data_IF_040475957391
#
_entry.id   IF_040475957391
#
_cell.length_a   1.000
_cell.length_b   1.000
_cell.length_c   1.000
_cell.angle_alpha   90.00
_cell.angle_beta   90.00
_cell.angle_gamma   90.00
#
_symmetry.space_group_name_H-M   'P 1'
#
loop_
_entity.id
_entity.type
_entity.pdbx_description
1 polymer ?
#
# COMPACT_ATOMS: atom_id res chain seq x y z
N UNK A 1 -41.27 -4.71 -17.24
CA UNK A 1 -39.79 -5.94 -17.75
C UNK A 1 -39.45 -5.12 -19.13
N UNK A 2 -38.05 -4.61 -19.16
CA UNK A 2 -37.04 -4.83 -19.87
C UNK A 2 -35.82 -3.34 -19.07
N UNK A 3 -34.79 -4.25 -18.68
CA UNK A 3 -33.52 -3.71 -18.57
C UNK A 3 -32.87 -3.40 -19.06
N UNK A 4 -32.18 -1.98 -18.88
CA UNK A 4 -30.55 -1.90 -19.20
C UNK A 4 -29.99 -0.38 -19.45
N UNK A 5 -29.77 0.25 -18.51
CA UNK A 5 -28.13 0.30 -17.76
C UNK A 5 -27.34 0.16 -19.04
N UNK A 6 -27.12 0.97 -19.11
CA UNK A 6 -25.57 1.07 -19.36
C UNK A 6 -24.99 2.66 -19.58
N UNK A 7 -24.59 3.22 -18.58
CA UNK A 7 -24.53 4.72 -18.50
C UNK A 7 -22.78 4.22 -18.35
N UNK A 8 -22.02 4.02 -19.99
CA UNK A 8 -20.65 4.01 -20.26
C UNK A 8 -20.23 5.30 -19.55
N UNK A 9 -20.00 5.13 -18.19
CA UNK A 9 -18.29 6.18 -17.57
C UNK A 9 -17.25 5.61 -18.49
N UNK A 10 -17.11 7.20 -19.31
CA UNK A 10 -15.55 7.06 -19.53
C UNK A 10 -14.67 7.52 -18.42
N UNK A 11 -14.43 6.60 -17.66
CA UNK A 11 -13.40 7.19 -16.75
C UNK A 11 -12.11 8.11 -16.86
N UNK A 12 -12.72 9.12 -16.23
CA UNK A 12 -11.60 10.17 -16.34
C UNK A 12 -10.15 9.60 -15.96
N UNK A 13 -9.76 10.11 -16.71
CA UNK A 13 -7.81 9.70 -16.50
C UNK A 13 -6.96 9.95 -15.17
N UNK A 14 -7.39 10.90 -14.87
CA UNK A 14 -7.50 10.89 -13.17
C UNK A 14 -7.90 10.53 -11.84
N UNK A 15 -8.94 9.38 -12.44
CA UNK A 15 -9.07 8.32 -11.33
C UNK A 15 -8.62 6.80 -11.34
N UNK A 16 -7.81 7.19 -11.98
CA UNK A 16 -7.58 5.51 -11.79
C UNK A 16 -6.01 4.81 -10.97
N UNK A 17 -6.83 3.86 -10.37
CA UNK A 17 -5.65 3.84 -8.91
C UNK A 17 -4.06 2.94 -8.87
N UNK A 18 -4.09 2.32 -10.42
CA UNK A 18 -3.19 2.15 -11.13
C UNK A 18 -2.38 2.82 -11.58
N UNK A 19 -2.03 4.31 -11.10
CA UNK A 19 -1.14 5.26 -10.77
C UNK A 19 -0.07 4.90 -9.93
N UNK A 20 -0.79 4.33 -8.48
CA UNK A 20 0.01 3.90 -7.09
C UNK A 20 1.19 2.63 -7.75
N UNK A 21 2.40 2.79 -7.51
CA UNK A 21 3.15 1.24 -7.15
C UNK A 21 3.10 0.32 -6.63
N UNK A 22 2.20 -0.26 -6.26
CA UNK A 22 2.43 -1.11 -5.30
C UNK A 22 2.85 -2.93 -5.32
N UNK A 23 3.84 -2.97 -4.49
CA UNK A 23 4.29 -4.52 -4.62
C UNK A 23 4.48 -4.94 -2.94
N UNK A 24 4.83 -6.59 -3.27
CA UNK A 24 4.90 -6.69 -2.22
C UNK A 24 5.76 -6.75 -1.55
N UNK A 25 6.44 -6.62 -0.45
CA UNK A 25 7.29 -6.93 0.21
C UNK A 25 7.58 -7.61 1.31
N UNK A 26 8.89 -7.93 1.76
CA UNK A 26 9.37 -8.46 3.02
C UNK A 26 10.24 -8.05 3.98
N UNK A 27 9.71 -7.49 5.14
CA UNK A 27 10.34 -7.06 5.97
C UNK A 27 12.13 -7.69 7.02
N UNK A 28 12.62 -7.54 6.61
CA UNK A 28 14.22 -8.05 7.00
C UNK A 28 15.09 -8.21 8.41
N UNK A 29 14.78 -6.35 8.27
CA UNK A 29 14.98 -6.18 9.57
C UNK A 29 14.07 -4.22 9.66
N UNK A 30 13.85 -4.74 10.96
CA UNK A 30 13.69 -3.49 12.12
C UNK A 30 14.21 -3.11 12.88
N UNK A 31 14.15 -1.87 13.09
CA UNK A 31 14.53 -1.00 14.51
C UNK A 31 13.77 0.42 14.72
N UNK A 32 13.62 0.36 15.76
CA UNK A 32 13.59 2.09 16.42
C UNK A 32 14.55 3.31 15.38
N UNK A 33 14.07 4.20 15.22
CA UNK A 33 14.59 5.21 14.60
C UNK A 33 15.11 5.97 16.27
N UNK A 34 16.45 6.02 15.95
CA UNK A 34 17.35 6.50 16.99
C UNK A 34 17.03 8.19 17.49
N UNK A 35 16.51 9.10 16.58
CA UNK A 35 16.00 10.33 17.03
C UNK A 35 14.72 10.86 16.61
N UNK A 36 13.77 9.51 17.00
CA UNK A 36 12.31 9.53 16.60
C UNK A 36 11.60 8.75 17.36
N UNK A 37 11.05 8.90 18.43
CA UNK A 37 10.31 8.22 19.33
C UNK A 37 9.45 7.21 18.72
N UNK A 38 8.42 8.15 17.78
CA UNK A 38 7.60 6.98 17.08
C UNK A 38 7.65 6.06 15.94
N UNK A 39 8.65 6.36 14.73
CA UNK A 39 8.97 5.75 13.70
C UNK A 39 10.13 4.57 14.41
N UNK A 40 9.62 3.79 12.99
CA UNK A 40 10.83 2.59 12.92
C UNK A 40 11.67 2.91 11.55
N UNK A 41 12.31 2.38 11.51
CA UNK A 41 13.47 2.17 10.16
C UNK A 41 13.49 0.53 9.97
N UNK A 42 13.10 0.39 9.08
CA UNK A 42 12.81 -1.03 8.15
C UNK A 42 13.16 -1.26 7.09
N UNK A 43 14.28 -2.13 6.88
CA UNK A 43 14.62 -3.17 5.58
C UNK A 43 13.80 -3.66 5.04
N UNK A 44 12.93 -3.56 3.30
CA UNK A 44 12.52 -4.11 2.63
C UNK A 44 12.97 -4.57 1.83
N UNK A 45 12.86 -6.39 1.71
CA UNK A 45 13.01 -7.23 0.75
C UNK A 45 11.87 -6.91 -0.16
N UNK A 46 12.23 -6.43 -1.90
CA UNK A 46 10.74 -6.53 -2.53
C UNK A 46 11.31 -7.57 -4.09
N UNK A 47 12.74 -8.01 -3.77
CA UNK A 47 13.22 -8.89 -4.46
C UNK A 47 14.27 -7.70 -5.70
N UNK A 48 14.68 -6.57 -5.22
CA UNK A 48 15.18 -5.77 -6.22
C UNK A 48 16.69 -5.79 -5.70
N UNK A 49 17.53 -5.30 -6.57
CA UNK A 49 18.84 -5.85 -5.83
C UNK A 49 19.50 -5.11 -4.77
N UNK A 50 18.92 -4.49 -4.41
CA UNK A 50 19.17 -4.13 -2.40
C UNK A 50 17.76 -4.22 -1.92
N UNK A 51 17.29 -4.14 -0.68
CA UNK A 51 16.12 -3.94 0.29
C UNK A 51 16.11 -2.22 0.37
N UNK A 52 14.50 -1.85 0.43
CA UNK A 52 14.37 -0.53 0.50
C UNK A 52 14.38 0.38 1.88
N UNK A 53 15.29 1.04 2.04
CA UNK A 53 15.15 1.69 3.32
C UNK A 53 13.67 2.06 3.53
N UNK A 54 12.61 2.46 4.65
CA UNK A 54 11.45 2.89 4.97
C UNK A 54 11.59 2.86 6.29
N UNK A 55 10.88 4.57 6.42
CA UNK A 55 10.61 4.90 7.49
C UNK A 55 9.06 4.96 7.89
N UNK A 56 8.61 4.39 8.95
CA UNK A 56 7.32 4.25 9.22
C UNK A 56 6.95 4.52 10.61
N UNK A 57 5.76 5.64 10.90
CA UNK A 57 4.92 6.20 11.83
C UNK A 57 4.34 5.10 12.89
N UNK A 58 4.72 3.52 12.70
CA UNK A 58 4.19 2.12 13.53
C UNK A 58 4.33 2.21 14.94
N UNK A 59 5.39 2.60 15.34
CA UNK A 59 5.95 2.09 17.11
C UNK A 59 4.83 2.05 17.78
N UNK A 60 3.71 3.34 17.82
CA UNK A 60 2.66 2.89 18.62
C UNK A 60 1.34 1.88 18.42
N UNK A 61 1.44 1.59 17.29
CA UNK A 61 0.30 0.69 17.02
C UNK A 61 1.01 -0.92 16.17
N UNK A 62 2.06 -0.98 16.55
CA UNK A 62 2.71 -2.74 15.66
C UNK A 62 3.92 -2.65 16.31
N UNK A 63 3.83 -4.17 17.19
CA UNK A 63 4.79 -4.23 18.20
C UNK A 63 6.20 -4.46 17.16
N UNK A 64 7.76 -4.33 17.70
CA UNK A 64 8.38 -4.12 16.86
C UNK A 64 8.60 -6.04 16.35
N UNK A 65 8.14 -6.92 17.47
CA UNK A 65 8.23 -8.57 16.96
C UNK A 65 7.25 -8.86 16.14
N UNK A 66 6.01 -8.33 15.75
CA UNK A 66 5.20 -7.99 14.33
C UNK A 66 6.02 -7.56 13.43
N UNK A 67 6.92 -6.63 13.51
CA UNK A 67 7.56 -5.72 12.66
C UNK A 67 8.66 -7.05 11.46
N UNK A 68 9.11 -7.45 12.46
CA UNK A 68 9.79 -8.52 11.55
C UNK A 68 9.19 -9.81 11.11
N UNK A 69 10.22 -10.14 9.70
CA UNK A 69 9.58 -10.83 9.05
C UNK A 69 8.21 -10.98 8.09
N UNK A 70 7.54 -9.88 8.69
CA UNK A 70 5.96 -9.02 8.07
C UNK A 70 6.01 -9.33 6.88
N UNK A 71 5.23 -9.70 5.70
CA UNK A 71 4.63 -9.16 4.38
C UNK A 71 3.83 -8.24 4.61
N UNK A 72 4.23 -6.97 3.72
CA UNK A 72 3.63 -5.62 3.70
C UNK A 72 3.11 -5.74 2.40
N UNK A 73 2.64 -4.65 1.77
CA UNK A 73 1.97 -3.75 0.27
C UNK A 73 3.05 -2.74 0.78
N UNK A 74 4.12 -1.99 -0.16
CA UNK A 74 4.84 -0.85 -0.19
C UNK A 74 4.18 -0.59 -1.28
N UNK A 75 4.27 1.56 -1.70
CA UNK A 75 4.21 1.94 -1.99
C UNK A 75 5.77 2.57 -3.02
N UNK A 76 6.31 2.21 -3.57
CA UNK A 76 7.40 2.71 -4.39
C UNK A 76 7.68 3.51 -5.43
N UNK A 77 6.49 4.46 -6.16
CA UNK A 77 7.17 5.62 -6.99
C UNK A 77 6.99 6.71 -6.20
N UNK A 78 6.48 6.67 -5.16
CA UNK A 78 6.66 8.15 -4.67
C UNK A 78 7.91 8.61 -4.33
N UNK A 79 8.00 10.21 -4.12
CA UNK A 79 9.19 11.25 -3.98
C UNK A 79 9.77 10.83 -2.73
N UNK A 80 11.14 10.08 -3.01
CA UNK A 80 12.03 9.41 -1.14
C UNK A 80 11.90 10.55 -0.26
N UNK A 81 11.58 10.65 1.28
CA UNK A 81 11.21 11.33 1.27
C UNK A 81 12.63 11.19 2.95
N UNK A 82 12.93 12.29 3.58
CA UNK A 82 14.05 12.45 4.50
C UNK A 82 13.00 12.68 5.91
N UNK A 83 13.03 11.39 7.03
CA UNK A 83 12.62 11.86 8.26
C UNK A 83 13.68 11.95 9.38
N UNK A 84 13.75 12.74 10.07
CA UNK A 84 15.03 13.05 10.97
C UNK A 84 16.05 12.83 9.94
N UNK A 85 16.35 12.89 9.22
CA UNK A 85 17.91 12.82 8.38
C UNK A 85 17.98 11.00 7.65
N UNK A 86 17.03 10.43 7.87
CA UNK A 86 17.10 9.24 7.32
C UNK A 86 15.89 9.22 5.90
N UNK A 87 16.45 8.72 5.00
CA UNK A 87 15.98 8.03 3.66
C UNK A 87 15.15 7.21 3.97
N UNK A 88 13.81 7.39 3.66
CA UNK A 88 12.55 6.54 3.17
C UNK A 88 12.66 6.72 1.67
N UNK A 89 12.81 5.44 1.22
CA UNK A 89 12.40 4.88 -0.54
C UNK A 89 11.29 5.15 -0.50
N UNK A 90 10.76 4.26 0.23
CA UNK A 90 8.81 3.18 0.07
C UNK A 90 7.92 4.13 1.06
N UNK A 91 7.04 3.84 1.30
CA UNK A 91 6.16 3.74 2.60
C UNK A 91 5.61 2.51 2.40
N UNK A 92 5.27 1.88 3.61
CA UNK A 92 4.33 0.52 3.99
C UNK A 92 2.59 1.03 4.08
N UNK A 93 1.84 0.69 3.10
CA UNK A 93 0.56 0.71 3.61
C UNK A 93 0.21 0.16 4.64
N UNK A 94 -0.80 1.00 5.37
CA UNK A 94 -1.36 0.27 6.51
C UNK A 94 -2.61 0.76 6.70
N UNK A 95 -4.01 0.24 7.04
CA UNK A 95 -5.50 0.58 7.30
C UNK A 95 -5.43 1.20 8.72
N UNK A 96 -6.04 2.38 9.01
CA UNK A 96 -6.70 2.95 10.34
C UNK A 96 -7.57 2.76 10.54
N UNK A 97 -7.94 2.75 11.74
CA UNK A 97 -9.27 2.71 12.41
C UNK A 97 -9.16 2.86 13.86
N UNK A 98 -10.44 3.96 14.02
CA UNK A 98 -10.37 4.17 15.52
C UNK A 98 -9.14 4.24 15.96
N UNK A 99 -7.68 5.46 15.44
CA UNK A 99 -6.80 5.66 15.98
C UNK A 99 -5.91 4.70 16.02
N UNK A 100 -6.11 3.29 16.16
CA UNK A 100 -5.30 2.42 15.40
C UNK A 100 -4.72 1.67 14.37
N UNK A 101 -3.82 1.61 13.67
CA UNK A 101 -2.83 1.73 12.47
C UNK A 101 -2.59 -0.25 12.44
N UNK A 102 -2.60 -0.84 11.58
CA UNK A 102 -2.76 -1.89 10.97
C UNK A 102 -2.03 -2.62 10.25
N UNK A 103 -0.99 -3.22 9.85
CA UNK A 103 -0.30 -3.18 8.35
C UNK A 103 -1.61 -4.25 7.38
N UNK A 104 -1.67 -3.63 6.10
CA UNK A 104 -1.65 -3.57 4.99
C UNK A 104 -0.63 -5.50 4.70
N UNK A 105 -1.31 -6.55 4.30
CA UNK A 105 -1.16 -7.70 4.25
C UNK A 105 -1.27 -8.58 3.00
N UNK A 106 -0.66 -8.71 2.10
CA UNK A 106 -0.56 -9.26 0.83
C UNK A 106 -1.48 -10.89 1.33
N UNK A 107 -1.99 -11.48 0.46
CA UNK A 107 -2.13 -12.90 0.41
C UNK A 107 -0.83 -13.78 0.78
N UNK A 108 -1.24 -14.87 1.20
CA UNK A 108 0.42 -15.89 1.38
C UNK A 108 0.59 -16.46 0.51
N UNK A 109 0.29 -16.65 -0.74
CA UNK A 109 0.78 -17.10 -1.75
C UNK A 109 1.40 -16.29 -2.77
N UNK A 110 1.20 -14.64 -2.94
CA UNK A 110 2.00 -14.16 -3.56
C UNK A 110 3.22 -13.81 -2.88
N UNK A 111 4.23 -13.58 -4.05
CA UNK A 111 5.60 -13.88 -4.21
C UNK A 111 5.97 -12.23 -3.89
N UNK A 112 7.57 -11.94 -2.87
CA UNK A 112 7.70 -11.34 -2.77
C UNK A 112 8.35 -10.49 -3.97
N UNK A 113 8.21 -9.30 -4.05
CA UNK A 113 8.33 -8.22 -5.38
C UNK A 113 7.08 -8.11 -6.27
N UNK A 114 5.93 -9.42 -6.14
CA UNK A 114 4.87 -9.05 -7.08
C UNK A 114 4.57 -7.83 -7.04
N UNK A 115 3.87 -7.48 -8.41
CA UNK A 115 3.38 -6.35 -8.57
C UNK A 115 1.60 -6.37 -7.95
N UNK A 116 0.85 -5.46 -7.31
CA UNK A 116 -0.88 -5.58 -6.94
C UNK A 116 -0.89 -4.31 -8.00
N UNK A 117 -2.09 -4.18 -8.32
CA UNK A 117 -3.19 -3.20 -8.68
C UNK A 117 -4.81 -3.91 -8.82
N UNK A 118 -5.33 -2.39 -9.12
CA UNK A 118 -6.64 -2.58 -8.78
C UNK A 118 -7.74 -2.77 -9.66
N UNK A 119 -8.05 -4.09 -9.96
CA UNK A 119 -8.89 -4.73 -10.84
C UNK A 119 -9.84 -3.60 -11.20
N UNK A 120 -10.01 -3.82 -12.77
CA UNK A 120 -11.24 -3.32 -13.60
C UNK A 120 -10.50 -2.22 -14.06
N UNK A 121 -9.43 -1.90 -13.38
CA UNK A 121 -9.00 -0.58 -14.50
C UNK A 121 -7.32 -0.84 -15.56
N UNK A 122 -7.73 -0.03 -16.51
CA UNK A 122 -6.21 0.26 -17.15
C UNK A 122 -4.54 -0.27 -16.37
N UNK A 123 -3.76 -1.31 -16.68
CA UNK A 123 -2.75 -1.43 -16.33
C UNK A 123 -1.51 0.19 -16.47
N UNK A 124 -1.03 0.53 -15.84
CA UNK A 124 0.15 1.19 -16.44
C UNK A 124 1.44 0.68 -16.25
N UNK A 125 2.00 -0.18 -17.45
CA UNK A 125 3.24 -0.50 -17.59
C UNK A 125 4.40 0.35 -17.01
N UNK A 126 4.34 1.66 -17.24
CA UNK A 126 5.50 2.39 -16.46
C UNK A 126 5.26 3.83 -15.60
N UNK A 127 4.40 3.22 -14.51
CA UNK A 127 3.53 4.09 -14.05
C UNK A 127 4.83 5.68 -13.46
N UNK A 128 4.56 6.20 -13.70
CA UNK A 128 5.00 7.45 -13.43
C UNK A 128 5.41 7.70 -11.93
N UNK A 129 6.20 8.71 -11.55
CA UNK A 129 6.57 8.90 -10.35
C UNK A 129 4.97 9.83 -9.87
N UNK A 130 4.56 9.26 -8.48
CA UNK A 130 3.54 9.78 -8.20
C UNK A 130 3.79 10.87 -7.56
N UNK A 131 3.06 12.15 -7.60
CA UNK A 131 2.48 13.19 -6.97
C UNK A 131 1.92 13.24 -5.88
N UNK A 132 2.56 13.87 -4.74
CA UNK A 132 1.90 14.19 -3.70
C UNK A 132 0.18 14.79 -3.47
N UNK A 133 -0.11 15.80 -4.91
CA UNK A 133 -1.29 16.05 -4.98
C UNK A 133 -1.94 14.67 -5.65
N UNK A 134 -1.44 13.98 -6.41
CA UNK A 134 -2.53 12.70 -7.06
C UNK A 134 -2.48 11.57 -6.27
N UNK A 135 -1.24 11.59 -5.23
CA UNK A 135 -1.59 10.80 -4.00
C UNK A 135 -2.61 10.47 -3.10
N UNK A 136 -2.63 12.14 -2.45
CA UNK A 136 -3.67 12.52 -1.83
C UNK A 136 -4.99 12.22 -2.01
N UNK A 137 -5.42 12.72 -3.72
CA UNK A 137 -6.40 12.48 -4.20
C UNK A 137 -7.04 10.99 -4.42
N UNK A 138 -6.25 10.10 -4.62
CA UNK A 138 -6.28 8.51 -4.86
C UNK A 138 -6.55 8.05 -3.45
N UNK A 139 -5.87 7.84 -1.96
CA UNK A 139 -5.57 7.64 -1.10
C UNK A 139 -6.66 8.07 -0.65
N UNK A 140 -7.33 9.54 -0.22
CA UNK A 140 -8.94 9.32 -0.10
C UNK A 140 -9.78 8.64 -0.28
N UNK A 141 -9.74 7.79 -1.77
CA UNK A 141 -10.81 6.68 -1.67
C UNK A 141 -10.22 5.60 -1.40
N UNK A 142 -9.33 5.03 -0.82
CA UNK A 142 -8.05 3.69 -0.58
C UNK A 142 -9.48 3.76 0.78
N UNK A 143 -9.76 2.51 0.92
CA UNK A 143 -10.08 1.76 2.29
C UNK A 143 -10.30 0.18 2.18
N UNK A 144 -10.44 -0.35 3.19
CA UNK A 144 -10.67 -1.62 3.36
C UNK A 144 -12.32 -1.85 3.15
N UNK A 145 -12.74 -2.71 2.57
CA UNK A 145 -14.04 -3.70 2.78
C UNK A 145 -14.95 -3.72 4.04
N UNK A 146 -15.70 -4.58 4.10
CA UNK A 146 -16.57 -5.33 5.58
C UNK A 146 -15.59 -6.64 5.54
N UNK A 147 -14.84 -7.00 4.65
CA UNK A 147 -14.33 -8.63 5.01
C UNK A 147 -12.66 -8.17 4.66
N UNK A 148 -12.36 -6.79 5.04
CA UNK A 148 -11.25 -6.69 5.07
C UNK A 148 -10.22 -6.33 3.52
N UNK A 149 -10.69 -6.79 2.98
CA UNK A 149 -9.90 -6.30 1.47
C UNK A 149 -9.69 -4.88 0.94
N UNK A 150 -8.02 -4.58 0.44
CA UNK A 150 -8.10 -3.42 0.31
C UNK A 150 -8.92 -3.02 -0.73
N UNK A 151 -9.57 -2.06 -1.31
CA UNK A 151 -10.60 -1.52 -2.53
C UNK A 151 -10.20 0.19 -2.62
N UNK A 152 -10.26 0.08 -3.68
CA UNK A 152 -10.31 1.65 -4.35
C UNK A 152 -11.62 1.55 -4.87
N UNK A 153 -12.62 2.63 -3.71
CA UNK A 153 -14.12 2.05 -4.00
C UNK A 153 -14.54 0.33 -4.19
N UNK A 154 -14.69 -0.31 -5.02
CA UNK A 154 -15.18 -1.43 -4.94
C UNK A 154 -14.48 -2.19 -6.27
N UNK A 155 -13.40 -1.88 -6.25
CA UNK A 155 -12.31 -2.75 -6.56
C UNK A 155 -10.88 -2.91 -5.90
N UNK A 156 -11.21 -4.25 -5.75
CA UNK A 156 -9.64 -5.17 -5.34
C UNK A 156 -8.29 -4.57 -5.63
N UNK A 157 -7.15 -4.63 -4.91
CA UNK A 157 -5.76 -4.79 -4.63
C UNK A 157 -5.65 -5.75 -5.19
N UNK A 158 -5.00 -6.53 -5.82
CA UNK A 158 -4.85 -7.87 -6.20
C UNK A 158 -3.63 -7.99 -6.82
N UNK A 159 -2.91 -9.50 -6.90
CA UNK A 159 -2.00 -9.57 -7.34
C UNK A 159 -2.01 -10.24 -9.00
N UNK A 160 -1.57 -10.61 -9.87
CA UNK A 160 -2.02 -11.28 -11.45
C UNK A 160 -2.92 -12.75 -10.98
N UNK A 161 -2.62 -13.34 -9.95
CA UNK A 161 -3.81 -14.22 -9.90
C UNK A 161 -5.08 -14.22 -8.97
N UNK A 162 -5.68 -12.81 -8.86
CA UNK A 162 -6.75 -12.67 -7.92
C UNK A 162 -6.47 -12.38 -6.78
N UNK A 163 -5.62 -12.84 -6.28
CA UNK A 163 -5.16 -12.94 -4.53
C UNK A 163 -5.16 -11.17 -3.83
N UNK A 164 -6.53 -11.24 -3.13
CA UNK A 164 -6.48 -9.46 -2.58
C UNK A 164 -5.47 -9.20 -1.16
N UNK A 165 -4.89 -8.69 -1.17
CA UNK A 165 -4.28 -7.50 -0.12
C UNK A 165 -5.75 -7.38 0.80
N UNK A 166 -4.96 -7.19 2.26
CA UNK A 166 -6.02 -7.47 3.09
C UNK A 166 -5.64 -6.69 4.83
N UNK A 167 -6.59 -6.38 5.34
CA UNK A 167 -6.17 -5.73 6.68
C UNK A 167 -7.74 -5.70 7.48
N UNK A 168 -7.59 -4.81 8.56
CA UNK A 168 -8.39 -4.57 9.11
C UNK A 168 -10.20 -4.35 8.44
N UNK A 169 -11.11 -4.78 8.81
CA UNK A 169 -12.21 -4.13 7.96
C UNK A 169 -12.90 -2.58 8.31
N UNK A 170 -13.56 -2.15 6.89
CA UNK A 170 -14.05 -1.21 7.24
C UNK A 170 -13.09 -0.04 7.90
N UNK A 171 -11.85 0.47 7.46
CA UNK A 171 -11.18 0.81 7.85
C UNK A 171 -10.62 1.97 6.47
N UNK A 172 -9.59 3.19 6.59
CA UNK A 172 -9.17 3.77 5.89
C UNK A 172 -7.79 3.38 5.73
N UNK A 173 -7.01 3.28 4.37
CA UNK A 173 -5.91 3.16 4.09
C UNK A 173 -4.75 4.38 3.89
N UNK A 174 -3.91 4.23 4.21
CA UNK A 174 -3.18 5.30 3.79
C UNK A 174 -1.36 5.04 3.86
#
# INVERSE_FOLDING_TARGET
MLVRHLATTAVRKLENPNYISCCVGKIIECKRHEDADKLFVSQIDVNAAKPLQVCSGLVDHVPIERMSDARVVVVTNLKPSKMRGVKSEAMVLAAEKDNSVTLVTPHEETSIGSKLHFEGFDTIEKAPRLKSQLWHELQSKLRTSENGTVVFDNHALVDEQGNAATSVPNAGVR
#
